data_IF_721596040835
#
_entry.id   IF_721596040835
#
_cell.length_a   1.000
_cell.length_b   1.000
_cell.length_c   1.000
_cell.angle_alpha   90.00
_cell.angle_beta   90.00
_cell.angle_gamma   90.00
#
_symmetry.space_group_name_H-M   'P 1'
#
loop_
_entity.id
_entity.type
_entity.pdbx_description
1 polymer ?
#
# COMPACT_ATOMS: atom_id res chain seq x y z
N UNK A 1 21.64 18.21 14.55
CA UNK A 1 21.05 17.69 15.94
C UNK A 1 20.16 16.96 15.18
N UNK A 2 19.92 15.54 14.80
CA UNK A 2 19.34 14.59 13.92
C UNK A 2 18.46 14.58 14.92
N UNK A 3 17.28 14.64 14.12
CA UNK A 3 15.96 14.21 14.87
C UNK A 3 15.52 12.49 14.92
N UNK A 4 15.25 11.75 15.84
CA UNK A 4 14.96 10.54 15.93
C UNK A 4 13.76 10.64 14.99
N UNK A 5 13.77 10.54 13.79
CA UNK A 5 12.10 10.20 13.12
C UNK A 5 12.47 8.47 13.44
N UNK A 6 11.09 7.76 13.96
CA UNK A 6 10.71 7.19 14.22
C UNK A 6 10.34 6.08 13.36
N UNK A 7 10.80 5.13 12.78
CA UNK A 7 10.51 4.24 11.97
C UNK A 7 9.94 2.62 12.48
N UNK A 8 8.82 2.21 11.55
CA UNK A 8 7.99 1.49 11.90
C UNK A 8 7.66 0.02 11.71
N UNK A 9 7.45 -0.73 11.85
CA UNK A 9 7.25 -2.46 10.78
C UNK A 9 7.81 -2.52 9.63
N UNK A 10 9.14 -2.98 10.14
CA UNK A 10 9.95 -3.20 8.85
C UNK A 10 9.44 -4.73 8.29
N UNK A 11 9.48 -5.03 7.36
CA UNK A 11 8.97 -6.27 6.74
C UNK A 11 10.22 -6.68 5.41
N UNK A 12 10.57 -8.38 5.44
CA UNK A 12 11.32 -8.30 4.43
C UNK A 12 10.39 -9.02 2.87
N UNK A 13 10.57 -8.86 1.48
CA UNK A 13 10.14 -9.60 0.63
C UNK A 13 10.58 -10.79 0.76
N UNK A 14 10.06 -12.03 0.34
CA UNK A 14 10.29 -13.65 0.38
C UNK A 14 12.00 -13.83 -0.30
N UNK A 15 12.71 -13.30 -0.90
CA UNK A 15 13.60 -13.33 -1.39
C UNK A 15 15.11 -12.31 -0.31
N UNK A 16 14.93 -11.87 0.39
CA UNK A 16 15.48 -11.04 1.56
C UNK A 16 16.09 -9.38 0.69
N UNK A 17 16.01 -9.40 -0.49
CA UNK A 17 16.73 -8.15 -1.17
C UNK A 17 15.72 -6.92 -0.59
N UNK A 18 14.47 -7.08 -0.82
CA UNK A 18 13.97 -5.73 -0.42
C UNK A 18 13.35 -5.29 1.08
N UNK A 19 12.97 -4.63 1.57
CA UNK A 19 13.36 -4.37 2.96
C UNK A 19 11.85 -3.24 2.87
N UNK A 20 10.81 -3.27 3.35
CA UNK A 20 9.92 -2.35 3.34
C UNK A 20 9.85 -1.79 4.77
N UNK A 21 9.62 -0.74 4.90
CA UNK A 21 9.07 0.40 6.34
C UNK A 21 8.18 1.53 6.23
N UNK A 22 7.93 1.97 7.03
CA UNK A 22 7.24 3.54 6.90
C UNK A 22 8.03 4.43 8.19
N UNK A 23 8.12 5.73 7.87
CA UNK A 23 8.88 6.69 8.23
C UNK A 23 8.46 8.40 8.92
N UNK A 24 8.41 8.76 9.69
CA UNK A 24 8.45 10.26 9.67
C UNK A 24 9.56 11.16 8.79
N UNK A 25 10.70 10.28 8.72
CA UNK A 25 12.38 10.87 8.32
C UNK A 25 11.99 11.48 7.27
N UNK A 26 12.53 12.80 7.36
CA UNK A 26 12.40 13.44 6.30
C UNK A 26 14.16 14.06 5.20
N UNK A 27 14.82 12.40 5.69
CA UNK A 27 16.15 12.04 5.21
C UNK A 27 16.18 10.87 4.64
N UNK A 28 15.48 10.37 4.36
CA UNK A 28 15.45 8.91 3.74
C UNK A 28 15.59 9.15 2.18
N UNK A 29 15.38 9.89 1.41
CA UNK A 29 15.25 10.26 -0.08
C UNK A 29 15.11 11.74 0.12
N UNK A 30 15.53 12.67 -1.14
CA UNK A 30 15.39 13.64 -1.58
C UNK A 30 14.03 14.12 -1.51
N UNK A 31 13.46 15.32 -1.10
CA UNK A 31 12.48 15.61 -1.63
C UNK A 31 11.25 15.51 -0.59
N UNK A 32 11.82 14.68 0.64
CA UNK A 32 10.88 14.23 1.38
C UNK A 32 10.64 15.89 2.49
N UNK A 33 9.25 16.17 2.29
CA UNK A 33 8.55 17.64 2.44
C UNK A 33 7.22 17.71 3.13
N UNK A 34 6.59 16.26 3.08
CA UNK A 34 5.16 16.25 3.55
C UNK A 34 5.22 16.56 5.18
N UNK A 35 6.18 16.62 5.80
CA UNK A 35 6.32 15.80 7.57
C UNK A 35 4.91 14.74 7.79
N UNK A 36 4.91 13.49 6.88
CA UNK A 36 3.91 13.00 7.78
C UNK A 36 4.61 11.50 7.24
N UNK A 37 4.18 10.58 7.57
CA UNK A 37 4.67 8.86 7.70
C UNK A 37 4.38 8.43 5.79
N UNK A 38 5.32 8.29 5.62
CA UNK A 38 5.77 7.59 4.50
C UNK A 38 5.81 6.42 4.15
N UNK A 39 5.58 5.45 3.41
CA UNK A 39 5.80 3.94 3.05
C UNK A 39 7.45 4.09 2.02
N UNK A 40 8.59 3.70 2.79
CA UNK A 40 9.46 3.02 1.92
C UNK A 40 9.96 2.04 1.43
N UNK A 41 10.62 1.75 0.48
CA UNK A 41 11.22 0.64 0.14
C UNK A 41 12.82 0.47 -0.41
N UNK A 42 13.17 -0.26 0.09
CA UNK A 42 15.07 -0.12 0.46
C UNK A 42 15.07 -1.57 -0.12
N UNK A 43 16.21 -1.51 -1.20
CA UNK A 43 16.84 -2.16 -2.13
C UNK A 43 18.04 -2.40 -1.54
N UNK A 44 18.62 -3.95 -1.57
CA UNK A 44 19.58 -3.83 -0.22
C UNK A 44 20.83 -4.38 -1.37
N UNK A 45 20.37 -4.64 -2.78
CA UNK A 45 21.14 -5.58 -3.88
C UNK A 45 21.26 -5.29 -5.23
N UNK A 46 21.43 -3.73 -5.59
CA UNK A 46 20.85 -2.82 -6.82
C UNK A 46 21.69 -3.72 -7.53
N UNK A 47 22.68 -4.24 -8.05
CA UNK A 47 23.15 -4.87 -8.93
C UNK A 47 23.09 -6.17 -8.85
N UNK A 48 22.01 -6.96 -8.30
CA UNK A 48 22.31 -7.97 -8.21
C UNK A 48 23.12 -9.53 -8.05
N UNK A 49 24.09 -8.67 -7.69
CA UNK A 49 25.27 -9.80 -6.99
C UNK A 49 25.16 -10.74 -6.09
N UNK A 50 24.11 -10.45 -5.25
CA UNK A 50 23.82 -11.60 -4.03
C UNK A 50 24.21 -11.32 -2.79
N UNK A 51 25.26 -10.14 -2.98
CA UNK A 51 25.89 -9.58 -1.43
C UNK A 51 24.85 -8.38 -1.35
N UNK A 52 24.15 -8.82 -0.14
CA UNK A 52 23.45 -7.62 0.36
C UNK A 52 24.36 -6.45 1.31
N UNK A 53 23.64 -5.38 1.14
CA UNK A 53 23.89 -3.95 2.13
C UNK A 53 25.29 -3.36 1.93
N UNK A 54 25.62 -3.53 0.36
CA UNK A 54 26.99 -3.20 0.17
C UNK A 54 27.09 -1.72 -0.20
N UNK A 55 28.05 -1.00 0.05
CA UNK A 55 28.21 0.32 -0.26
C UNK A 55 28.04 0.34 -1.38
N UNK A 56 27.15 1.70 -1.86
CA UNK A 56 27.09 2.00 -3.64
C UNK A 56 25.69 1.28 -4.34
N UNK A 57 25.66 -0.14 -3.39
CA UNK A 57 24.51 -1.05 -4.50
C UNK A 57 23.30 -1.08 -3.55
N UNK A 58 23.19 0.31 -3.06
CA UNK A 58 21.48 0.18 -2.01
C UNK A 58 20.55 1.47 -2.83
N UNK A 59 19.36 1.01 -2.21
CA UNK A 59 18.90 2.72 -2.80
C UNK A 59 17.50 2.12 -1.95
N UNK A 60 17.02 3.55 -1.33
CA UNK A 60 15.79 3.69 -1.03
C UNK A 60 14.86 4.37 -1.43
N UNK A 61 13.60 4.28 -1.99
CA UNK A 61 12.95 5.11 -2.91
C UNK A 61 11.51 5.03 -1.84
N UNK A 62 10.72 6.29 -2.35
CA UNK A 62 9.42 6.44 -1.39
C UNK A 62 8.06 5.81 -2.38
N UNK A 63 7.35 4.75 -1.61
CA UNK A 63 6.31 4.58 -2.73
C UNK A 63 4.82 4.92 -1.91
N UNK A 64 4.78 5.93 -1.01
CA UNK A 64 3.55 6.57 -0.75
C UNK A 64 3.52 7.73 -1.68
N UNK A 65 3.64 7.63 -3.59
CA UNK A 65 3.62 8.16 -4.30
C UNK A 65 2.62 8.33 -5.03
N UNK A 66 1.80 9.49 -6.03
CA UNK A 66 0.88 9.23 -7.15
C UNK A 66 1.21 8.86 -8.46
N UNK A 67 1.05 7.98 -9.58
CA UNK A 67 1.73 7.87 -10.72
C UNK A 67 2.63 8.55 -11.55
N UNK A 68 2.18 10.12 -10.76
CA UNK A 68 3.43 11.25 -11.23
C UNK A 68 4.86 11.60 -10.48
N UNK A 69 4.71 10.15 -9.29
CA UNK A 69 5.74 10.83 -8.36
C UNK A 69 5.35 11.72 -7.39
N UNK A 70 4.30 12.67 -7.52
CA UNK A 70 3.99 13.23 -6.11
C UNK A 70 3.71 12.82 -4.69
N UNK A 71 4.38 13.12 -3.24
CA UNK A 71 4.15 12.25 -2.13
C UNK A 71 2.93 12.58 -2.20
N UNK A 72 2.13 11.66 -1.22
CA UNK A 72 1.10 11.72 -0.07
C UNK A 72 1.29 12.55 0.58
N UNK A 73 -0.18 13.54 0.79
CA UNK A 73 -0.46 14.63 1.41
C UNK A 73 -1.50 14.49 2.61
N UNK A 74 -0.99 13.14 2.83
CA UNK A 74 -1.42 12.37 4.12
C UNK A 74 -0.56 11.22 4.50
N UNK A 75 -0.84 10.96 6.23
CA UNK A 75 -0.20 9.82 6.64
C UNK A 75 -0.25 8.60 5.69
N UNK A 76 0.87 7.87 5.75
CA UNK A 76 0.91 6.54 4.88
C UNK A 76 1.32 5.68 5.92
N UNK A 77 1.13 4.37 5.51
CA UNK A 77 1.60 3.00 6.43
C UNK A 77 1.30 1.55 5.57
N UNK A 78 2.11 0.65 6.66
CA UNK A 78 2.46 -0.53 5.59
C UNK A 78 1.48 -1.59 5.33
N UNK A 79 1.34 -2.41 4.48
CA UNK A 79 0.53 -3.24 3.73
C UNK A 79 1.15 -4.09 3.63
N UNK A 80 1.95 -4.47 2.10
CA UNK A 80 2.25 -6.00 2.04
C UNK A 80 3.17 -5.94 0.48
N UNK A 81 4.42 -6.54 0.37
CA UNK A 81 4.81 -6.76 -1.42
C UNK A 81 5.02 -8.11 -1.77
N UNK A 82 5.28 -7.97 -3.12
CA UNK A 82 5.28 -9.43 -3.85
C UNK A 82 7.03 -9.41 -3.19
N UNK A 83 7.50 -10.49 -3.37
CA UNK A 83 8.77 -11.30 -3.64
C UNK A 83 9.70 -10.45 -4.14
N UNK A 84 9.64 -9.95 -5.57
CA UNK A 84 10.55 -9.06 -6.30
C UNK A 84 10.83 -8.08 -6.09
N UNK A 85 9.62 -7.36 -5.14
CA UNK A 85 9.26 -6.34 -4.66
C UNK A 85 8.97 -5.00 -5.38
N UNK A 86 8.24 -5.78 -6.58
CA UNK A 86 7.54 -4.87 -8.26
C UNK A 86 6.20 -4.43 -7.31
N UNK A 87 5.42 -5.02 -6.81
CA UNK A 87 4.50 -4.24 -6.20
C UNK A 87 3.91 -4.34 -4.58
N UNK A 88 3.99 -3.19 -4.87
CA UNK A 88 3.79 -2.85 -3.15
C UNK A 88 2.63 -2.42 -2.54
N UNK A 89 1.68 -2.74 -1.83
CA UNK A 89 0.56 -2.34 -1.33
C UNK A 89 0.51 -1.77 0.51
N UNK A 90 -0.07 -0.56 0.46
CA UNK A 90 -0.19 0.68 1.68
C UNK A 90 -1.40 0.85 1.61
N UNK A 91 -1.71 1.09 3.18
CA UNK A 91 -3.17 2.39 3.22
C UNK A 91 -2.66 3.42 3.81
N UNK A 92 -3.47 4.42 2.79
CA UNK A 92 -3.19 6.20 3.08
C UNK A 92 -4.27 6.81 3.66
N UNK A 93 -4.15 7.98 4.15
CA UNK A 93 -4.94 8.94 4.56
C UNK A 93 -5.20 10.35 3.40
N UNK A 94 -3.76 9.99 2.35
CA UNK A 94 -4.10 10.84 1.53
C UNK A 94 -5.00 11.34 0.26
N UNK A 95 -4.90 12.29 -0.17
CA UNK A 95 -6.54 12.75 -1.20
C UNK A 95 -5.58 12.92 -2.52
N UNK A 96 -4.30 12.79 -2.98
CA UNK A 96 -3.57 13.53 -4.04
C UNK A 96 -2.64 12.46 -4.63
N UNK A 97 -2.97 10.77 -4.22
CA UNK A 97 -2.01 9.95 -4.84
C UNK A 97 -3.05 9.34 -5.92
N UNK A 98 -4.58 9.72 -6.16
CA UNK A 98 -5.23 9.41 -7.64
C UNK A 98 -5.67 10.77 -7.73
N UNK A 99 -6.47 10.87 -9.12
CA UNK A 99 -7.64 12.09 -9.28
C UNK A 99 -8.89 11.57 -8.71
N UNK A 100 -10.02 12.63 -7.88
CA UNK A 100 -10.91 12.70 -7.45
C UNK A 100 -11.48 12.31 -6.53
N UNK A 101 -10.75 11.90 -5.67
CA UNK A 101 -10.80 11.84 -3.93
C UNK A 101 -11.37 12.74 -3.56
N UNK A 102 -12.28 12.53 -2.64
CA UNK A 102 -12.67 13.81 -1.29
C UNK A 102 -12.64 13.39 -0.33
N UNK A 103 -12.19 14.22 0.36
CA UNK A 103 -11.87 13.88 1.97
C UNK A 103 -10.66 12.97 2.53
N UNK A 104 -10.39 13.13 3.62
CA UNK A 104 -9.33 11.79 4.08
C UNK A 104 -9.61 10.83 4.98
N UNK A 105 -9.96 10.27 4.63
CA UNK A 105 -10.60 8.34 4.57
C UNK A 105 -8.87 7.53 4.72
N UNK A 106 -8.88 6.27 5.47
CA UNK A 106 -7.93 5.85 5.18
C UNK A 106 -8.27 4.66 4.34
N UNK A 107 -7.21 4.75 3.05
CA UNK A 107 -7.53 3.55 1.60
C UNK A 107 -6.50 2.79 1.53
N UNK A 108 -6.38 1.74 0.82
CA UNK A 108 -5.97 0.89 0.43
C UNK A 108 -5.33 1.52 -0.96
N UNK A 109 -4.02 1.27 -1.34
CA UNK A 109 -3.37 1.80 -2.32
C UNK A 109 -2.38 0.05 -2.69
N UNK A 110 -2.41 0.60 -4.41
CA UNK A 110 -0.96 -0.64 -4.58
C UNK A 110 0.05 0.59 -5.76
N UNK A 111 1.17 0.12 -5.33
CA UNK A 111 2.31 0.81 -6.07
C UNK A 111 2.67 -0.04 -7.15
N UNK A 112 3.15 0.12 -8.23
CA UNK A 112 3.90 -0.42 -9.22
C UNK A 112 5.03 0.13 -9.42
N UNK A 113 6.34 -0.54 -8.88
CA UNK A 113 7.42 -0.06 -8.86
C UNK A 113 8.12 0.22 -10.13
N UNK A 114 7.48 -0.66 -11.38
CA UNK A 114 8.28 -1.04 -11.93
C UNK A 114 7.97 0.23 -13.58
N UNK A 115 6.68 0.58 -13.05
CA UNK A 115 5.65 1.43 -14.33
C UNK A 115 5.71 2.70 -13.83
N UNK A 116 5.50 2.76 -12.07
CA UNK A 116 5.54 4.06 -11.56
C UNK A 116 3.80 4.26 -11.28
N UNK A 117 2.81 3.13 -11.12
CA UNK A 117 1.28 3.31 -11.52
C UNK A 117 0.94 3.05 -10.09
N UNK A 118 0.42 4.26 -10.00
CA UNK A 118 -0.60 4.17 -8.40
C UNK A 118 -2.03 3.99 -8.48
N UNK A 119 -2.66 2.90 -7.48
CA UNK A 119 -3.99 2.74 -8.19
C UNK A 119 -4.86 2.19 -6.78
N UNK A 120 -5.99 3.24 -6.61
CA UNK A 120 -6.55 2.63 -5.52
C UNK A 120 -7.15 1.17 -4.99
N UNK A 121 -7.35 0.35 -4.53
CA UNK A 121 -7.88 -1.17 -4.38
C UNK A 121 -9.06 -1.05 -3.31
N UNK A 122 -9.49 0.18 -2.69
CA UNK A 122 -10.66 -0.02 -2.07
C UNK A 122 -11.64 1.28 -2.37
N UNK A 123 -12.12 0.74 -3.82
CA UNK A 123 -13.27 1.42 -4.50
C UNK A 123 -14.60 0.66 -4.86
N UNK A 124 -15.41 0.84 -5.06
CA UNK A 124 -16.66 0.45 -5.43
C UNK A 124 -16.70 -0.59 -7.04
N UNK A 125 -17.34 -1.35 -7.29
CA UNK A 125 -17.19 -2.01 -8.79
C UNK A 125 -17.32 -0.91 -9.88
N UNK A 126 -18.16 0.08 -9.84
CA UNK A 126 -18.09 1.38 -10.58
C UNK A 126 -16.80 2.38 -10.50
N UNK A 127 -16.03 2.18 -9.78
CA UNK A 127 -14.90 2.71 -9.46
C UNK A 127 -14.76 4.32 -8.61
N UNK A 128 -15.95 4.29 -8.04
CA UNK A 128 -16.81 5.07 -7.07
C UNK A 128 -15.83 5.36 -5.48
N UNK A 129 -15.87 6.51 -4.77
CA UNK A 129 -15.22 6.49 -3.87
C UNK A 129 -16.02 5.67 -2.68
N UNK A 130 -15.52 5.10 -2.11
CA UNK A 130 -15.48 4.53 -0.96
C UNK A 130 -16.05 4.93 0.42
N UNK A 131 -17.33 5.08 1.36
CA UNK A 131 -17.62 5.74 2.45
C UNK A 131 -17.09 5.97 3.66
N UNK A 132 -16.12 4.59 3.68
CA UNK A 132 -15.61 4.82 5.26
C UNK A 132 -14.40 3.99 4.99
N UNK A 133 -13.44 3.60 5.98
CA UNK A 133 -11.80 3.17 6.28
C UNK A 133 -11.84 1.95 5.89
N UNK A 134 -10.79 1.68 5.36
CA UNK A 134 -10.14 0.47 4.95
C UNK A 134 -8.80 0.42 5.51
N UNK A 135 -8.14 -1.19 5.58
CA UNK A 135 -7.20 -1.41 6.50
C UNK A 135 -6.40 -2.59 5.96
N UNK A 136 -5.45 -3.13 6.53
CA UNK A 136 -4.18 -4.50 6.24
C UNK A 136 -4.40 -5.10 5.08
N UNK A 137 -3.77 -4.35 4.20
CA UNK A 137 -3.97 -5.45 2.76
C UNK A 137 -2.57 -6.51 2.69
N UNK A 138 -2.69 -7.43 1.78
CA UNK A 138 -2.06 -8.86 1.91
C UNK A 138 -2.17 -8.83 0.27
N UNK A 139 -0.92 -9.18 -0.40
CA UNK A 139 -0.69 -9.56 -1.76
C UNK A 139 -0.31 -10.62 -1.77
N UNK A 140 -1.06 -11.52 -3.13
CA UNK A 140 -0.33 -13.05 -3.05
C UNK A 140 1.23 -12.67 -3.50
N UNK A 141 1.47 -13.74 -3.69
CA UNK A 141 3.14 -13.64 -3.95
C UNK A 141 3.59 -13.83 -5.67
N UNK A 142 2.45 -13.90 -6.31
CA UNK A 142 2.11 -13.60 -8.28
C UNK A 142 1.50 -11.97 -8.46
N UNK A 143 1.43 -11.19 -7.23
CA UNK A 143 1.47 -9.97 -7.81
C UNK A 143 -0.40 -9.91 -8.14
N UNK A 144 -1.23 -10.92 -8.03
CA UNK A 144 -2.46 -10.78 -9.38
C UNK A 144 -3.80 -10.81 -8.35
N UNK A 145 -3.48 -11.00 -6.81
CA UNK A 145 -4.93 -10.95 -6.01
C UNK A 145 -4.22 -10.14 -4.84
N UNK A 146 -5.11 -8.93 -4.45
CA UNK A 146 -5.32 -8.63 -2.74
C UNK A 146 -6.20 -8.65 -1.90
N UNK A 147 -5.87 -8.69 -0.49
CA UNK A 147 -7.02 -8.40 0.17
C UNK A 147 -7.29 -7.81 0.94
N UNK A 148 -7.88 -6.94 1.61
CA UNK A 148 -8.14 -6.07 2.51
C UNK A 148 -9.34 -6.04 3.18
N UNK A 149 -9.39 -4.94 4.47
CA UNK A 149 -10.15 -4.67 5.31
C UNK A 149 -11.37 -3.65 4.86
N UNK A 150 -12.16 -3.76 4.99
CA UNK A 150 -12.83 -2.34 4.79
C UNK A 150 -14.41 -2.31 5.72
N UNK A 151 -14.66 -0.99 6.03
CA UNK A 151 -16.00 -0.84 6.68
C UNK A 151 -16.82 -0.22 5.69
N UNK A 152 -16.37 0.04 4.61
CA UNK A 152 -17.21 1.00 3.68
C UNK A 152 -18.49 0.40 3.00
N UNK A 153 -19.82 0.51 3.76
CA UNK A 153 -21.00 0.24 3.09
C UNK A 153 -21.12 -0.24 1.73
N UNK A 154 -20.75 0.50 0.77
CA UNK A 154 -20.54 0.63 -0.36
C UNK A 154 -19.56 0.39 -1.56
N UNK A 155 -18.49 -0.23 -1.02
CA UNK A 155 -18.27 -1.24 -2.06
C UNK A 155 -18.84 -2.29 -2.66
N UNK A 156 -19.26 -3.05 -2.32
CA UNK A 156 -20.70 -4.30 -2.59
C UNK A 156 -22.03 -3.74 -2.69
N UNK A 157 -23.02 -3.77 -3.32
CA UNK A 157 -24.41 -3.53 -3.04
C UNK A 157 -25.17 -5.02 -1.76
N UNK A 158 -25.36 -4.65 -0.91
CA UNK A 158 -25.94 -5.41 0.01
C UNK A 158 -25.33 -5.62 1.64
N UNK A 159 -24.16 -4.83 1.31
CA UNK A 159 -23.13 -4.87 2.99
C UNK A 159 -24.05 -3.55 3.55
N UNK A 160 -24.75 -4.19 4.80
CA UNK A 160 -25.35 -3.78 5.73
C UNK A 160 -25.08 -4.31 7.33
N UNK A 161 -24.03 -4.81 7.46
CA UNK A 161 -23.97 -5.11 8.83
C UNK A 161 -23.11 -3.79 9.77
N UNK A 162 -22.37 -3.24 9.22
CA UNK A 162 -21.68 -2.19 10.00
C UNK A 162 -20.36 -2.32 10.45
N UNK A 163 -19.78 -3.60 10.04
CA UNK A 163 -18.48 -3.90 10.66
C UNK A 163 -16.98 -4.17 9.87
N UNK A 164 -16.42 -4.48 9.42
CA UNK A 164 -15.20 -4.61 9.33
C UNK A 164 -15.28 -5.79 7.71
N UNK A 165 -15.40 -6.02 6.98
CA UNK A 165 -15.81 -7.05 5.74
C UNK A 165 -14.31 -7.21 5.10
N UNK A 166 -14.17 -8.74 4.73
CA UNK A 166 -12.94 -8.89 4.09
C UNK A 166 -12.66 -8.83 2.71
N UNK A 167 -12.17 -7.94 1.47
CA UNK A 167 -12.54 -7.86 0.26
C UNK A 167 -11.11 -8.41 -0.04
N UNK A 168 -11.38 -8.93 -1.76
CA UNK A 168 -10.68 -9.45 -2.75
C UNK A 168 -10.63 -8.28 -3.60
N UNK A 169 -9.48 -7.96 -4.26
CA UNK A 169 -9.09 -7.46 -5.33
C UNK A 169 -8.63 -8.02 -6.36
N UNK A 170 -9.20 -8.58 -7.69
CA UNK A 170 -8.59 -8.96 -8.27
C UNK A 170 -8.61 -8.74 -9.92
N UNK A 171 -7.89 -8.21 -10.43
CA UNK A 171 -8.49 -7.31 -11.62
C UNK A 171 -8.43 -8.54 -13.14
N UNK A 172 -8.39 -9.67 -12.82
CA UNK A 172 -8.79 -10.29 -13.70
C UNK A 172 -10.32 -11.02 -14.15
N UNK A 173 -10.90 -10.94 -12.63
CA UNK A 173 -12.35 -11.30 -12.35
C UNK A 173 -13.29 -9.81 -12.71
N UNK A 174 -14.28 -10.90 -13.65
CA UNK A 174 -15.21 -9.54 -14.24
C UNK A 174 -16.59 -10.29 -13.59
N UNK A 175 -17.13 -9.46 -13.09
CA UNK A 175 -16.63 -7.96 -12.42
C UNK A 175 -15.66 -8.29 -11.05
N UNK A 176 -14.85 -7.20 -11.39
CA UNK A 176 -13.66 -7.25 -10.01
C UNK A 176 -14.73 -7.63 -8.86
N UNK A 177 -14.09 -8.70 -8.55
CA UNK A 177 -14.93 -9.56 -7.28
C UNK A 177 -14.44 -8.96 -5.81
N UNK A 178 -15.52 -8.30 -5.37
CA UNK A 178 -15.57 -7.64 -3.73
C UNK A 178 -16.06 -8.95 -3.12
N UNK A 179 -15.81 -10.15 -2.58
CA UNK A 179 -16.29 -10.71 -1.46
C UNK A 179 -15.67 -11.81 -0.83
N UNK A 180 -16.04 -11.69 0.70
CA UNK A 180 -15.78 -12.86 1.13
C UNK A 180 -16.71 -12.78 2.43
N UNK A 181 -17.79 -12.83 2.49
CA UNK A 181 -18.36 -12.71 3.67
C UNK A 181 -17.88 -14.35 4.33
N UNK A 182 -17.17 -14.46 5.52
CA UNK A 182 -16.90 -15.28 6.73
C UNK A 182 -18.63 -15.12 7.43
N UNK A 183 -19.19 -15.63 7.56
CA UNK A 183 -20.18 -16.27 8.15
C UNK A 183 -19.23 -17.29 9.66
N UNK A 184 -19.67 -16.59 10.75
CA UNK A 184 -19.12 -17.07 11.71
C UNK A 184 -18.45 -18.69 11.65
N UNK A 185 -17.20 -18.65 12.24
CA UNK A 185 -17.15 -20.59 12.65
C UNK A 185 -17.47 -20.33 13.89
N UNK A 186 -18.57 -20.78 14.22
CA UNK A 186 -19.31 -21.21 14.99
C UNK A 186 -18.83 -22.45 15.34
N UNK A 187 -18.53 -22.78 16.80
CA UNK A 187 -17.95 -24.19 17.26
C UNK A 187 -19.61 -24.69 17.48
#
# INVERSE_FOLDING_TARGET
NGHLAESYQPALAGNGRFVTFYSYATNLVPDDTNLTLDVFVRDRDTDADGIFDEPGAVLTERVSVSSSGGQSNGGSGWGSMTADGRFVTFYSYATNLISGVNGAQQQIFLHDRQTGETIRLSETSSGDNPNNNSNGSMIAADGNVVAFTSLASNLVDGDTNGTYDVFLYDPTASPVSYQLYLPLITR
#
